data_IF_962215023534
#
_entry.id   IF_962215023534
#
_cell.length_a   1.000
_cell.length_b   1.000
_cell.length_c   1.000
_cell.angle_alpha   90.00
_cell.angle_beta   90.00
_cell.angle_gamma   90.00
#
_symmetry.space_group_name_H-M   'P 1'
#
loop_
_entity.id
_entity.type
_entity.pdbx_description
1 polymer ?
#
# COMPACT_ATOMS: atom_id res chain seq x y z
N UNK A 1 15.47 -16.49 12.38
CA UNK A 1 14.91 -15.71 11.28
C UNK A 1 15.03 -16.41 9.76
N UNK A 2 13.85 -16.73 9.46
CA UNK A 2 13.66 -17.23 7.78
C UNK A 2 13.76 -16.29 7.09
N UNK A 3 14.65 -16.79 6.44
CA UNK A 3 15.10 -15.55 4.65
C UNK A 3 13.44 -15.38 4.33
N UNK A 4 13.93 -14.56 3.49
CA UNK A 4 13.20 -13.39 2.47
C UNK A 4 11.68 -14.89 2.04
N UNK A 5 13.08 -15.57 1.15
CA UNK A 5 12.17 -16.67 0.65
C UNK A 5 12.07 -17.75 0.88
N UNK A 6 12.09 -17.84 2.33
CA UNK A 6 11.96 -19.35 2.78
C UNK A 6 10.25 -18.57 3.65
N UNK A 7 9.89 -17.61 3.40
CA UNK A 7 8.59 -16.94 4.21
C UNK A 7 7.77 -17.00 2.64
N UNK A 8 8.07 -16.53 2.22
CA UNK A 8 7.20 -16.85 0.83
C UNK A 8 7.15 -17.75 0.61
N UNK A 9 7.46 -19.23 -0.10
CA UNK A 9 7.59 -20.06 0.22
C UNK A 9 6.22 -20.86 1.06
N UNK A 10 6.21 -20.44 2.39
CA UNK A 10 5.45 -21.32 3.24
C UNK A 10 4.16 -20.27 3.04
N UNK A 11 4.41 -19.48 2.78
CA UNK A 11 3.01 -18.38 3.25
C UNK A 11 2.22 -19.25 1.53
N UNK A 12 3.00 -18.98 0.56
CA UNK A 12 2.30 -19.77 -0.91
C UNK A 12 1.93 -20.96 -0.46
N UNK A 13 2.56 -22.10 0.00
CA UNK A 13 1.91 -23.21 0.31
C UNK A 13 0.81 -23.13 1.45
N UNK A 14 0.69 -22.45 2.55
CA UNK A 14 -0.66 -22.27 2.99
C UNK A 14 -1.81 -21.57 2.09
N UNK A 15 -1.47 -20.68 1.02
CA UNK A 15 -2.61 -19.60 0.73
C UNK A 15 -2.89 -21.30 -0.46
N UNK A 16 -1.60 -22.24 -1.15
CA UNK A 16 -1.97 -23.35 -2.38
C UNK A 16 -3.08 -24.03 -1.41
N UNK A 17 -3.18 -24.38 -0.25
CA UNK A 17 -3.91 -25.59 0.46
C UNK A 17 -5.03 -25.25 0.64
N UNK A 18 -5.27 -23.61 0.78
CA UNK A 18 -6.50 -23.36 0.93
C UNK A 18 -7.35 -22.61 -0.25
N UNK A 19 -6.70 -22.16 -1.27
CA UNK A 19 -7.26 -21.85 -2.77
C UNK A 19 -6.27 -22.51 -3.29
N UNK A 20 -6.49 -23.98 -4.11
CA UNK A 20 -5.71 -24.97 -4.96
C UNK A 20 -5.68 -24.39 -6.05
N UNK A 21 -6.65 -23.73 -6.51
CA UNK A 21 -6.74 -22.67 -8.09
C UNK A 21 -5.87 -21.45 -8.38
N UNK A 22 -5.77 -21.11 -7.36
CA UNK A 22 -4.47 -19.56 -7.50
C UNK A 22 -3.43 -19.99 -7.54
N UNK A 23 -2.21 -19.58 -8.81
CA UNK A 23 -1.08 -19.61 -8.67
C UNK A 23 -0.63 -18.67 -6.96
N UNK A 24 -0.08 -19.58 -6.12
CA UNK A 24 -0.02 -19.19 -4.60
C UNK A 24 1.46 -18.42 -5.03
N UNK A 25 2.12 -18.96 -5.66
CA UNK A 25 3.54 -18.01 -5.64
C UNK A 25 3.64 -17.37 -6.39
N UNK A 26 2.82 -17.04 -7.21
CA UNK A 26 2.63 -16.11 -8.25
C UNK A 26 1.82 -14.72 -7.30
N UNK A 27 1.18 -15.04 -6.85
CA UNK A 27 0.41 -14.35 -5.85
C UNK A 27 1.26 -13.62 -5.27
N UNK A 28 2.01 -14.43 -4.38
CA UNK A 28 2.76 -14.12 -3.51
C UNK A 28 3.70 -13.00 -3.52
N UNK A 29 4.54 -13.21 -4.86
CA UNK A 29 5.28 -12.38 -4.99
C UNK A 29 4.80 -11.35 -5.82
N UNK A 30 3.71 -11.37 -6.49
CA UNK A 30 3.05 -9.99 -7.15
C UNK A 30 2.85 -9.07 -5.67
N UNK A 31 2.05 -9.73 -4.86
CA UNK A 31 1.82 -8.94 -3.63
C UNK A 31 3.30 -8.21 -2.96
N UNK A 32 4.04 -9.05 -2.28
CA UNK A 32 4.94 -8.90 -1.87
C UNK A 32 5.93 -7.54 -2.43
N UNK A 33 5.95 -7.67 -3.82
CA UNK A 33 6.76 -7.19 -4.69
C UNK A 33 6.13 -5.39 -4.59
N UNK A 34 4.44 -5.57 -4.98
CA UNK A 34 3.92 -4.28 -5.42
C UNK A 34 3.32 -3.51 -4.44
N UNK A 35 3.01 -4.19 -3.56
CA UNK A 35 2.98 -3.20 -1.87
C UNK A 35 4.28 -2.61 -1.58
N UNK A 36 5.43 -3.23 -1.73
CA UNK A 36 6.80 -2.95 -1.52
C UNK A 36 6.66 -1.51 -2.16
N UNK A 37 6.88 -1.77 -3.51
CA UNK A 37 7.17 -0.33 -4.66
C UNK A 37 5.92 0.64 -4.36
N UNK A 38 4.95 0.05 -3.87
CA UNK A 38 3.73 1.20 -3.41
C UNK A 38 4.41 2.33 -1.93
N UNK A 39 4.40 0.93 -1.13
CA UNK A 39 4.82 1.82 0.26
C UNK A 39 6.59 2.67 0.08
N UNK A 40 7.23 2.20 -0.83
CA UNK A 40 8.21 3.22 -1.25
C UNK A 40 7.58 4.29 -2.26
N UNK A 41 6.98 4.24 -2.91
CA UNK A 41 6.30 5.56 -3.90
C UNK A 41 5.47 6.21 -2.77
N UNK A 42 4.60 5.65 -1.94
CA UNK A 42 4.49 6.63 -0.30
C UNK A 42 5.25 7.50 0.35
N UNK A 43 6.43 6.33 0.29
CA UNK A 43 7.79 7.86 1.19
C UNK A 43 7.75 8.47 0.58
N UNK A 44 8.12 8.72 -0.81
CA UNK A 44 8.82 9.53 -1.90
C UNK A 44 7.95 10.42 -1.87
N UNK A 45 6.37 10.63 -1.93
CA UNK A 45 5.70 11.30 -2.39
C UNK A 45 5.37 12.20 -1.16
N UNK A 46 5.68 11.56 0.43
CA UNK A 46 4.95 12.26 1.55
C UNK A 46 6.31 13.45 2.16
N UNK A 47 7.85 12.56 1.89
CA UNK A 47 8.70 12.39 2.65
C UNK A 47 9.90 13.47 1.35
N UNK A 48 10.29 12.94 0.54
CA UNK A 48 11.29 13.24 -0.65
C UNK A 48 10.28 14.63 -1.78
N UNK A 49 10.11 14.09 -2.26
CA UNK A 49 8.51 15.31 -3.05
C UNK A 49 8.80 16.19 -2.54
N UNK A 50 8.10 16.49 -0.99
CA UNK A 50 7.64 17.13 -0.13
C UNK A 50 8.67 18.41 0.33
N UNK A 51 9.82 17.91 0.02
CA UNK A 51 10.65 18.78 0.87
C UNK A 51 11.23 19.42 -0.46
N UNK A 52 11.21 18.87 -1.74
CA UNK A 52 12.01 19.25 -2.84
C UNK A 52 10.42 20.08 -3.13
N UNK A 53 9.25 20.45 -2.93
CA UNK A 53 8.47 21.22 -3.34
C UNK A 53 7.48 22.43 -2.27
N UNK A 54 8.21 22.16 -1.03
CA UNK A 54 8.03 23.17 0.00
C UNK A 54 9.10 23.68 0.83
N UNK A 55 10.62 23.17 0.05
CA UNK A 55 12.08 23.33 0.50
C UNK A 55 12.32 22.86 2.03
N UNK A 56 13.46 22.62 2.66
CA UNK A 56 13.84 22.27 3.74
C UNK A 56 12.92 23.43 4.69
N UNK A 57 12.00 22.47 5.69
CA UNK A 57 11.59 23.93 6.66
C UNK A 57 12.83 23.87 7.63
N UNK A 58 13.50 24.63 7.42
CA UNK A 58 14.55 25.14 8.86
C UNK A 58 13.98 25.37 10.40
N UNK A 59 12.79 25.26 10.31
CA UNK A 59 12.35 25.39 11.62
C UNK A 59 11.86 24.00 12.56
N UNK A 60 12.17 22.83 11.64
CA UNK A 60 12.83 21.59 12.44
C UNK A 60 13.98 21.26 12.28
N UNK A 61 14.59 21.48 13.88
CA UNK A 61 15.45 20.95 14.05
C UNK A 61 16.02 19.91 13.27
N UNK A 62 17.26 19.66 12.55
CA UNK A 62 18.02 18.67 11.47
C UNK A 62 17.92 17.53 12.64
N UNK A 63 17.01 16.40 12.43
CA UNK A 63 16.98 14.80 12.96
C UNK A 63 18.12 14.60 12.45
N UNK A 64 18.80 13.54 13.43
CA UNK A 64 20.04 13.07 13.03
C UNK A 64 19.50 11.77 11.95
N UNK A 65 20.41 11.67 10.95
CA UNK A 65 20.18 10.71 9.92
C UNK A 65 19.17 9.05 10.60
N UNK A 66 19.78 8.85 11.57
CA UNK A 66 18.75 7.44 12.43
C UNK A 66 17.73 7.69 12.75
N UNK A 67 17.15 9.09 13.04
CA UNK A 67 16.19 9.13 13.82
C UNK A 67 15.23 9.56 12.33
N UNK A 68 15.69 10.34 11.75
CA UNK A 68 14.84 10.14 10.37
C UNK A 68 14.68 8.93 9.50
N UNK A 69 15.73 8.36 9.56
CA UNK A 69 15.84 6.42 9.31
C UNK A 69 14.28 5.61 9.90
N UNK A 70 14.32 6.14 10.92
CA UNK A 70 13.68 5.56 12.00
C UNK A 70 12.08 6.30 11.86
N UNK A 71 11.82 7.01 11.27
CA UNK A 71 10.53 7.98 11.20
C UNK A 71 9.65 7.07 10.32
N UNK A 72 10.67 7.19 8.83
CA UNK A 72 10.31 6.35 7.66
C UNK A 72 9.95 5.25 8.14
N UNK A 73 10.42 4.47 8.59
CA UNK A 73 10.57 2.65 8.90
C UNK A 73 8.94 2.78 9.51
N UNK A 74 8.66 3.88 10.33
CA UNK A 74 7.26 4.19 11.32
C UNK A 74 6.33 3.70 10.03
N UNK A 75 6.10 4.84 9.41
CA UNK A 75 5.43 5.29 8.60
C UNK A 75 5.31 3.88 7.55
N UNK A 76 6.23 3.81 7.22
CA UNK A 76 6.05 2.56 5.90
C UNK A 76 5.59 0.77 6.92
N UNK A 77 6.04 0.86 8.19
CA UNK A 77 5.09 -0.14 8.85
C UNK A 77 3.63 0.08 8.79
N UNK A 78 3.65 1.38 8.93
CA UNK A 78 1.78 1.60 9.09
C UNK A 78 1.00 1.74 7.47
N UNK A 79 2.07 2.02 6.05
CA UNK A 79 1.54 2.13 5.28
C UNK A 79 1.33 0.26 4.73
N UNK A 80 2.32 -0.59 5.32
CA UNK A 80 2.10 -1.91 5.24
C UNK A 80 1.25 -2.54 5.89
N UNK A 81 1.00 -1.84 6.96
CA UNK A 81 -0.26 -2.83 8.39
C UNK A 81 -1.62 -2.23 7.45
N UNK A 82 -1.33 -1.12 6.96
CA UNK A 82 -3.03 -0.68 6.28
C UNK A 82 -3.12 -1.53 5.09
N UNK A 83 -2.20 -1.91 4.45
CA UNK A 83 -2.09 -2.67 2.99
C UNK A 83 -2.69 -3.86 3.43
N UNK A 84 -2.48 -4.93 4.80
CA UNK A 84 -2.65 -6.09 4.63
C UNK A 84 -4.16 -6.07 5.03
N UNK A 85 -5.02 -5.07 5.75
CA UNK A 85 -6.23 -4.91 6.33
C UNK A 85 -7.17 -4.64 4.53
N UNK A 86 -6.47 -4.16 4.16
CA UNK A 86 -6.66 -3.79 2.45
C UNK A 86 -7.04 -5.35 1.46
N UNK A 87 -6.05 -5.58 1.98
CA UNK A 87 -6.00 -7.24 1.45
C UNK A 87 -7.16 -8.14 1.85
N UNK A 88 -7.14 -8.21 3.32
CA UNK A 88 -8.46 -9.10 3.91
C UNK A 88 -9.74 -8.25 3.16
N UNK A 89 -10.06 -6.95 2.99
CA UNK A 89 -11.32 -6.77 2.82
C UNK A 89 -11.43 -7.46 1.23
N UNK A 90 -10.49 -6.76 0.15
CA UNK A 90 -10.71 -7.44 -1.14
C UNK A 90 -10.88 -8.89 -1.51
N UNK A 91 -10.20 -9.94 -0.51
CA UNK A 91 -10.11 -10.98 -0.21
C UNK A 91 -11.49 -11.29 -0.06
N UNK A 92 -12.47 -10.95 0.93
CA UNK A 92 -13.66 -11.04 1.05
C UNK A 92 -14.41 -10.47 0.32
N UNK A 93 -14.17 -10.72 -1.10
CA UNK A 93 -14.84 -10.87 -2.36
C UNK A 93 -14.46 -11.68 -2.99
N UNK A 94 -13.60 -12.38 -2.92
CA UNK A 94 -13.65 -13.28 -3.72
C UNK A 94 -13.57 -14.77 -3.43
N UNK A 95 -14.75 -15.69 -4.22
CA UNK A 95 -14.67 -16.90 -3.59
C UNK A 95 -14.42 -18.08 -2.51
N UNK A 96 -12.58 -17.75 -3.11
CA UNK A 96 -11.92 -19.16 -2.67
C UNK A 96 -11.07 -18.56 -1.12
N UNK A 97 -11.75 -16.89 -1.07
CA UNK A 97 -10.50 -16.59 0.41
C UNK A 97 -12.06 -16.04 1.25
N UNK A 98 -13.17 -15.88 0.92
CA UNK A 98 -14.20 -15.84 1.73
C UNK A 98 -14.42 -16.78 2.59
N UNK A 99 -13.75 -16.42 3.56
CA UNK A 99 -14.03 -16.82 4.90
C UNK A 99 -14.81 -16.48 6.22
N UNK A 100 -15.10 -16.83 7.10
CA UNK A 100 -15.33 -16.08 8.87
C UNK A 100 -14.40 -15.99 9.32
N UNK A 101 -13.44 -16.23 9.29
CA UNK A 101 -12.16 -16.38 10.18
C UNK A 101 -10.82 -15.07 9.73
N UNK A 102 -10.02 -14.72 10.92
CA UNK A 102 -8.95 -14.12 10.57
C UNK A 102 -7.63 -14.01 9.58
N UNK A 103 -7.44 -15.24 8.97
CA UNK A 103 -6.85 -15.71 8.51
C UNK A 103 -5.95 -15.37 7.28
N UNK A 104 -6.59 -14.72 6.23
CA UNK A 104 -6.31 -14.34 5.07
C UNK A 104 -5.85 -12.65 6.01
N UNK A 105 -6.11 -11.89 6.95
CA UNK A 105 -5.47 -10.74 7.88
C UNK A 105 -4.13 -11.03 8.25
N UNK A 106 -4.41 -13.04 9.47
CA UNK A 106 -2.82 -13.20 10.11
C UNK A 106 -1.84 -13.56 8.59
N UNK A 107 -2.33 -14.01 7.39
CA UNK A 107 -1.57 -14.25 6.17
C UNK A 107 -0.92 -13.38 5.95
N UNK A 108 -1.57 -12.38 5.22
CA UNK A 108 -1.22 -10.75 4.87
C UNK A 108 0.24 -10.42 5.78
N UNK A 109 -0.15 -10.18 7.07
CA UNK A 109 0.71 -9.85 8.28
C UNK A 109 1.98 -10.76 8.21
N UNK A 110 1.84 -12.36 8.43
CA UNK A 110 3.13 -13.31 7.87
C UNK A 110 3.98 -12.94 6.48
N UNK A 111 3.04 -12.49 5.60
CA UNK A 111 4.09 -11.88 4.64
C UNK A 111 4.44 -10.99 4.14
N UNK A 112 4.14 -9.64 5.08
CA UNK A 112 4.65 -8.45 4.98
C UNK A 112 5.96 -8.48 5.95
N UNK A 113 5.33 -8.92 7.16
CA UNK A 113 6.43 -8.68 8.57
C UNK A 113 7.16 -9.82 8.78
N UNK A 114 6.84 -11.02 8.56
CA UNK A 114 7.63 -12.26 8.50
C UNK A 114 7.50 -12.84 10.50
N UNK A 115 8.54 -12.69 10.94
CA UNK A 115 8.50 -13.04 12.58
C UNK A 115 7.95 -12.16 13.33
N UNK A 116 7.78 -11.16 12.68
CA UNK A 116 7.09 -9.60 13.81
C UNK A 116 5.81 -9.40 13.46
N UNK A 117 5.15 -10.78 12.27
CA UNK A 117 3.36 -10.45 12.44
C UNK A 117 2.59 -10.60 13.29
N UNK A 118 2.94 -11.38 14.22
CA UNK A 118 1.81 -11.10 15.66
C UNK A 118 2.28 -10.25 16.47
N UNK A 119 3.32 -9.95 16.82
CA UNK A 119 3.43 -8.25 17.40
C UNK A 119 2.66 -7.11 16.36
N UNK A 120 2.70 -6.98 15.06
CA UNK A 120 2.70 -5.81 14.56
C UNK A 120 1.19 -5.88 14.11
N UNK A 121 0.77 -7.29 14.09
CA UNK A 121 -0.89 -7.45 13.97
C UNK A 121 -1.66 -7.01 15.48
N UNK A 122 -0.82 -7.72 16.42
CA UNK A 122 -1.62 -7.35 17.56
C UNK A 122 -2.06 -5.67 18.10
N UNK A 123 -0.71 -4.98 17.72
CA UNK A 123 -0.96 -3.37 17.78
C UNK A 123 -1.75 -2.67 16.49
N UNK A 124 -2.22 -3.23 15.51
CA UNK A 124 -2.47 -2.31 14.38
C UNK A 124 -3.65 -2.77 13.63
N UNK A 125 -4.24 -4.10 14.21
CA UNK A 125 -5.21 -4.53 14.21
C UNK A 125 -6.90 -4.18 14.44
N UNK A 126 -6.09 -3.78 16.16
CA UNK A 126 -7.90 -2.77 16.39
C UNK A 126 -7.67 -1.28 15.98
N UNK A 127 -6.98 -1.20 15.32
CA UNK A 127 -6.60 0.74 14.84
C UNK A 127 -7.51 0.65 13.51
N UNK A 128 -7.88 -0.15 13.19
CA UNK A 128 -8.16 -0.69 11.26
C UNK A 128 -9.44 -1.31 11.09
N UNK A 129 -9.79 -2.89 11.88
CA UNK A 129 -10.41 -3.79 11.86
C UNK A 129 -11.65 -3.11 12.00
N UNK A 130 -11.91 -2.33 13.13
CA UNK A 130 -13.49 -2.26 13.34
C UNK A 130 -14.28 -0.95 12.57
N UNK A 131 -13.23 0.12 12.15
CA UNK A 131 -13.52 1.27 11.29
C UNK A 131 -14.09 1.09 10.10
N UNK A 132 -15.29 1.52 9.58
CA UNK A 132 -15.69 2.25 8.11
C UNK A 132 -14.10 2.22 7.36
N UNK A 133 -14.39 2.41 5.72
CA UNK A 133 -13.63 2.53 4.96
C UNK A 133 -12.71 4.01 4.76
N UNK A 134 -13.92 4.46 4.94
CA UNK A 134 -13.41 6.56 5.16
C UNK A 134 -12.34 7.07 6.52
N UNK A 135 -13.07 5.93 7.75
CA UNK A 135 -12.80 6.70 8.78
C UNK A 135 -11.23 6.10 8.60
N UNK A 136 -11.06 4.11 8.37
CA UNK A 136 -9.96 3.87 8.34
C UNK A 136 -8.69 4.62 7.68
N UNK A 137 -9.35 5.11 6.39
CA UNK A 137 -8.41 6.12 5.65
C UNK A 137 -7.40 7.22 6.73
N UNK A 138 -8.79 7.82 6.99
CA UNK A 138 -8.09 8.76 8.41
C UNK A 138 -7.47 8.24 9.05
N UNK A 139 -7.79 7.49 9.93
CA UNK A 139 -6.89 7.05 11.06
C UNK A 139 -5.41 6.97 10.46
N UNK A 140 -5.67 5.89 9.13
CA UNK A 140 -3.90 5.67 8.48
C UNK A 140 -3.20 7.13 8.47
N UNK A 141 -3.86 7.92 7.53
CA UNK A 141 -3.01 8.93 7.35
C UNK A 141 -2.68 9.87 8.72
N UNK A 142 -3.57 9.81 9.55
CA UNK A 142 -3.29 10.03 11.12
C UNK A 142 -2.00 9.59 11.72
N UNK A 143 -1.91 8.21 11.74
CA UNK A 143 -0.78 7.30 11.97
C UNK A 143 0.44 7.75 11.48
N UNK A 144 0.38 8.40 10.39
CA UNK A 144 1.99 8.18 8.67
C UNK A 144 1.94 9.67 9.11
N UNK A 145 1.26 10.65 9.86
CA UNK A 145 1.59 11.94 10.23
C UNK A 145 2.11 12.18 11.86
N UNK A 146 1.76 11.07 12.50
CA UNK A 146 2.77 11.22 13.51
C UNK A 146 3.64 10.52 13.58
N UNK A 147 4.26 9.43 12.69
CA UNK A 147 5.39 8.85 12.06
C UNK A 147 6.03 9.77 11.72
N UNK A 148 5.70 10.84 10.30
CA UNK A 148 6.78 11.70 9.69
C UNK A 148 5.32 13.42 9.63
N UNK A 149 5.72 13.97 10.83
CA UNK A 149 5.66 15.13 11.15
C UNK A 149 4.79 16.30 9.81
N UNK A 150 6.22 16.19 8.68
CA UNK A 150 6.28 17.35 7.82
C UNK A 150 4.83 16.65 7.08
N UNK A 151 4.39 14.96 6.00
CA UNK A 151 3.62 14.83 5.49
C UNK A 151 2.01 14.84 5.73
N UNK A 152 1.62 16.03 6.83
CA UNK A 152 0.66 16.87 7.01
C UNK A 152 0.62 17.61 5.75
N UNK A 153 1.80 18.34 5.04
CA UNK A 153 1.54 19.66 4.21
C UNK A 153 1.42 18.69 3.22
N UNK A 154 1.21 17.72 2.55
CA UNK A 154 0.77 16.49 1.92
C UNK A 154 -0.69 16.42 0.93
N UNK A 155 -0.77 16.36 -0.43
CA UNK A 155 -2.08 16.49 -1.05
C UNK A 155 -2.98 15.44 -0.23
N UNK A 156 -4.20 15.61 0.73
CA UNK A 156 -5.34 14.56 1.54
C UNK A 156 -5.81 13.57 0.16
N UNK A 157 -5.68 14.08 -0.90
CA UNK A 157 -5.77 13.08 -2.17
C UNK A 157 -4.93 12.04 -2.24
N UNK A 158 -3.62 12.13 -1.77
CA UNK A 158 -2.62 11.06 -1.87
C UNK A 158 -3.27 9.93 -1.18
N UNK A 159 -3.54 9.89 -0.02
CA UNK A 159 -4.37 8.90 0.84
C UNK A 159 -5.39 8.45 0.37
N UNK A 160 -6.07 9.08 -0.41
CA UNK A 160 -7.18 8.10 -0.96
C UNK A 160 -6.74 7.28 -2.57
N UNK A 161 -5.71 7.36 -2.95
CA UNK A 161 -5.04 7.25 -3.94
C UNK A 161 -3.94 6.08 -3.77
N UNK A 162 -3.57 6.22 -2.41
CA UNK A 162 -2.95 4.68 -2.25
C UNK A 162 -3.99 3.92 -1.63
N UNK A 163 -4.81 4.11 -0.75
CA UNK A 163 -5.87 3.05 -0.13
C UNK A 163 -6.39 2.31 -1.93
N UNK A 164 -6.24 3.07 -2.99
CA UNK A 164 -6.88 2.27 -4.45
C UNK A 164 -6.18 1.89 -4.85
N UNK A 165 -4.71 2.15 -4.90
CA UNK A 165 -3.69 1.70 -5.03
C UNK A 165 -3.09 0.29 -4.55
N UNK A 166 -2.92 0.16 -3.28
CA UNK A 166 -3.13 -1.61 -2.52
C UNK A 166 -4.19 -2.05 -2.94
N UNK A 167 -5.50 -1.53 -3.12
CA UNK A 167 -6.34 -2.25 -3.82
C UNK A 167 -6.44 -3.03 -4.89
N UNK A 168 -5.83 -2.49 -5.82
CA UNK A 168 -5.15 -2.80 -7.73
C UNK A 168 -4.52 -3.77 -7.67
N UNK A 169 -3.39 -3.57 -6.65
CA UNK A 169 -2.29 -4.56 -6.03
C UNK A 169 -2.35 -5.52 -5.69
N UNK A 170 -3.86 -5.55 -4.82
CA UNK A 170 -4.19 -7.00 -4.53
C UNK A 170 -5.59 -7.51 -5.37
N UNK A 171 -6.14 -6.67 -6.40
CA UNK A 171 -7.02 -7.82 -7.07
C UNK A 171 -6.51 -7.92 -8.54
N UNK A 172 -5.22 -7.54 -8.69
CA UNK A 172 -4.21 -7.80 -9.73
C UNK A 172 -3.57 -8.90 -9.61
N UNK A 173 -2.88 -9.21 -8.00
CA UNK A 173 -2.12 -10.36 -7.51
C UNK A 173 -3.33 -11.52 -7.73
N UNK A 174 -4.39 -11.59 -7.24
CA UNK A 174 -5.52 -12.63 -7.43
C UNK A 174 -6.17 -12.57 -8.76
N UNK A 175 -5.95 -12.22 -9.51
CA UNK A 175 -6.03 -12.16 -11.05
C UNK A 175 -7.54 -11.38 -11.49
N UNK A 176 -8.14 -10.60 -10.71
CA UNK A 176 -9.59 -10.39 -11.19
C UNK A 176 -8.88 -8.72 -11.60
N UNK A 177 -9.03 -8.66 -12.68
CA UNK A 177 -8.72 -7.80 -13.94
C UNK A 177 -9.43 -7.38 -14.38
N UNK A 178 -11.46 -7.48 -14.10
CA UNK A 178 -12.33 -6.26 -13.83
C UNK A 178 -12.25 -5.71 -13.01
N UNK A 179 -11.88 -6.27 -11.93
CA UNK A 179 -11.88 -5.44 -10.34
C UNK A 179 -10.86 -4.70 -10.14
N UNK A 180 -9.72 -4.68 -10.94
CA UNK A 180 -8.67 -3.99 -11.23
C UNK A 180 -8.89 -2.57 -12.10
N UNK A 181 -9.68 -3.08 -12.96
CA UNK A 181 -9.93 -2.13 -14.01
C UNK A 181 -11.01 -1.09 -13.54
N UNK A 182 -11.82 -1.59 -12.79
CA UNK A 182 -12.99 -0.83 -12.19
C UNK A 182 -12.13 0.29 -11.36
N UNK A 183 -11.48 -0.35 -10.14
CA UNK A 183 -10.62 0.46 -9.34
C UNK A 183 -9.78 1.61 -9.68
N UNK A 184 -9.75 1.29 -11.16
CA UNK A 184 -8.01 1.95 -11.66
C UNK A 184 -9.50 3.08 -12.51
N UNK A 185 -10.70 2.55 -12.80
CA UNK A 185 -11.21 4.21 -12.87
C UNK A 185 -11.92 4.38 -11.87
N UNK A 186 -12.06 4.45 -11.09
CA UNK A 186 -12.92 4.93 -9.88
C UNK A 186 -11.37 5.95 -9.13
N UNK A 187 -10.20 5.39 -9.55
CA UNK A 187 -9.01 6.14 -9.18
C UNK A 187 -8.46 7.44 -10.23
N UNK A 188 -9.17 6.83 -11.35
CA UNK A 188 -8.82 7.87 -12.33
C UNK A 188 -10.02 9.02 -12.07
N UNK A 189 -10.83 8.38 -11.90
CA UNK A 189 -12.33 9.80 -11.02
C UNK A 189 -11.87 10.67 -9.65
N UNK A 190 -10.78 10.12 -9.33
CA UNK A 190 -10.25 10.91 -7.36
C UNK A 190 -9.36 12.08 -8.63
N UNK A 191 -8.90 12.04 -9.57
CA UNK A 191 -7.77 12.77 -9.82
C UNK A 191 -7.76 12.60 -11.54
N UNK A 192 -8.70 13.53 -11.92
CA UNK A 192 -8.50 13.19 -13.92
C UNK A 192 -6.78 13.44 -14.41
N UNK A 193 -6.25 14.72 -14.13
CA UNK A 193 -4.84 14.58 -14.39
C UNK A 193 -4.10 12.89 -14.96
N UNK A 194 -4.57 12.29 -14.18
CA UNK A 194 -4.12 10.84 -14.24
C UNK A 194 -3.89 10.45 -15.97
N UNK A 195 -5.06 11.07 -16.60
CA UNK A 195 -5.80 10.15 -17.98
C UNK A 195 -4.77 11.24 -18.87
N UNK A 196 -4.43 12.25 -18.59
CA UNK A 196 -3.41 13.68 -19.15
C UNK A 196 -2.07 12.93 -19.39
N UNK A 197 -1.25 11.59 -18.60
CA UNK A 197 0.23 11.41 -19.12
C UNK A 197 0.31 10.86 -20.57
N UNK A 198 1.00 11.28 -21.16
CA UNK A 198 1.30 10.78 -22.24
C UNK A 198 1.78 9.40 -22.62
N UNK A 199 2.66 9.20 -21.36
CA UNK A 199 3.24 7.73 -21.79
C UNK A 199 2.36 6.27 -21.45
N UNK A 200 1.25 6.73 -19.92
CA UNK A 200 0.40 5.78 -19.85
C UNK A 200 -1.05 5.98 -19.70
N UNK A 201 -0.89 7.08 -20.17
CA UNK A 201 -2.85 7.61 -20.57
C UNK A 201 -3.44 7.09 -19.00
N UNK A 202 -3.40 6.87 -18.27
CA UNK A 202 -3.88 6.20 -16.95
C UNK A 202 -3.62 4.85 -17.16
N UNK A 203 -3.57 4.05 -17.53
CA UNK A 203 -3.64 2.47 -17.69
C UNK A 203 -3.41 2.06 -16.88
N UNK A 204 -3.75 0.64 -16.45
CA UNK A 204 -3.76 0.21 -15.31
C UNK A 204 -2.11 -0.84 -15.73
N UNK A 205 -1.19 -0.61 -15.03
CA UNK A 205 0.19 -1.41 -15.27
C UNK A 205 0.26 -3.09 -14.40
N UNK A 206 1.51 -3.43 -15.01
CA UNK A 206 1.34 -4.97 -14.06
C UNK A 206 2.01 -4.67 -12.74
N UNK A 207 1.73 -5.62 -11.75
CA UNK A 207 2.28 -5.48 -10.35
C UNK A 207 3.53 -5.33 -10.79
N UNK A 208 4.48 -4.54 -9.75
CA UNK A 208 5.79 -4.26 -9.99
C UNK A 208 6.26 -3.00 -10.83
N UNK A 209 5.62 -2.73 -12.07
CA UNK A 209 5.61 -1.63 -12.96
C UNK A 209 5.36 -0.34 -12.39
N UNK A 210 5.84 1.10 -13.02
CA UNK A 210 5.38 2.35 -12.80
C UNK A 210 5.78 3.03 -13.73
N UNK A 211 5.02 4.43 -14.37
CA UNK A 211 5.01 5.25 -14.98
C UNK A 211 6.62 6.11 -14.78
N UNK A 212 7.58 6.00 -15.87
CA UNK A 212 8.13 7.40 -14.96
C UNK A 212 8.01 8.63 -15.44
N UNK A 213 7.06 8.85 -16.28
CA UNK A 213 6.99 10.77 -16.13
C UNK A 213 5.82 10.90 -15.15
N UNK A 214 5.00 9.94 -14.63
CA UNK A 214 3.55 10.59 -13.74
C UNK A 214 4.23 9.81 -12.48
N UNK A 215 4.60 8.61 -12.21
CA UNK A 215 4.48 8.15 -10.83
C UNK A 215 3.62 6.85 -10.64
N UNK A 216 2.61 6.71 -11.40
CA UNK A 216 1.80 5.34 -11.76
C UNK A 216 1.98 4.02 -10.94
N UNK A 217 1.62 3.69 -9.91
CA UNK A 217 0.22 3.73 -9.48
C UNK A 217 0.12 4.93 -8.21
N UNK A 218 0.78 6.04 -7.41
CA UNK A 218 1.04 6.67 -6.91
C UNK A 218 1.47 8.08 -7.60
N UNK A 219 0.67 8.61 -7.66
CA UNK A 219 1.22 9.87 -8.88
C UNK A 219 2.02 11.13 -8.36
N UNK A 220 3.04 11.44 -8.91
CA UNK A 220 3.98 12.23 -8.17
C UNK A 220 3.19 14.08 -8.48
N UNK A 221 4.02 14.72 -7.56
CA UNK A 221 3.43 15.84 -6.95
C UNK A 221 2.95 16.94 -8.36
N UNK A 222 3.52 17.22 -9.48
CA UNK A 222 2.95 17.41 -11.04
C UNK A 222 1.79 16.91 -10.71
N UNK A 223 1.42 15.84 -10.75
CA UNK A 223 0.03 15.27 -10.99
C UNK A 223 -1.16 15.62 -9.81
N UNK A 224 -0.50 15.90 -8.61
CA UNK A 224 -1.48 15.91 -7.15
C UNK A 224 -1.80 17.37 -7.38
N UNK A 225 -1.12 18.18 -7.36
CA UNK A 225 -1.75 19.78 -7.83
C UNK A 225 -2.61 20.17 -8.79
N UNK A 226 -2.44 19.18 -9.91
CA UNK A 226 -3.05 19.59 -10.33
C UNK A 226 -5.23 19.44 -10.37
N UNK A 227 -5.27 18.91 -8.86
CA UNK A 227 -6.61 18.37 -8.11
C UNK A 227 -7.23 19.97 -8.15
#
# INVERSE_FOLDING_TARGET
MLSIIQRREQVAQELSQRCPEIQAEVVVDQLDQGLAQLGDALIERIHVDLERETGMDSMLAPLSVDQERRQVRKAQTEADAYACVLIEEEGMRMSCLRQPNDWLLEWAFRLRFGERAAYIQERRRPLYHSLRSRERRGRFASLVYHALPECKRAPAVLFRLYSRAARIVTVLAFGDQDRANALRREQCELLAAINDCRECNGRLLPPGQHCAACGNPLWNYRYLRSY
#
